data_IF_085915660227
#
_entry.id   IF_085915660227
#
_cell.length_a   1.000
_cell.length_b   1.000
_cell.length_c   1.000
_cell.angle_alpha   90.00
_cell.angle_beta   90.00
_cell.angle_gamma   90.00
#
_symmetry.space_group_name_H-M   'P 1'
#
loop_
_entity.id
_entity.type
_entity.pdbx_description
1 polymer ?
#
# COMPACT_ATOMS: atom_id res chain seq x y z
N UNK A 1 -25.99 -8.89 -4.80
CA UNK A 1 -25.34 -7.82 -3.59
C UNK A 1 -24.62 -7.48 -2.88
N UNK A 2 -23.21 -8.48 -3.09
CA UNK A 2 -22.05 -8.50 -2.03
C UNK A 2 -21.60 -7.41 -2.07
N UNK A 3 -21.51 -6.39 -1.64
CA UNK A 3 -22.41 -4.42 -1.98
C UNK A 3 -20.88 -4.05 -2.20
N UNK A 4 -20.75 -2.78 -3.03
CA UNK A 4 -19.81 -2.21 -3.39
C UNK A 4 -19.46 -1.30 -1.62
N UNK A 5 -20.70 -0.91 -0.63
CA UNK A 5 -20.14 -1.07 0.54
C UNK A 5 -19.37 -2.01 1.10
N UNK A 6 -19.40 -3.58 0.71
CA UNK A 6 -18.88 -4.35 1.62
C UNK A 6 -17.67 -3.87 1.12
N UNK A 7 -17.29 -4.17 -0.26
CA UNK A 7 -15.91 -3.94 -0.46
C UNK A 7 -15.05 -2.49 -0.03
N UNK A 8 -15.95 -1.67 -0.15
CA UNK A 8 -15.41 -0.07 0.58
C UNK A 8 -15.38 -0.49 1.98
N UNK A 9 -15.91 -1.33 2.79
CA UNK A 9 -15.89 -1.11 4.21
C UNK A 9 -14.39 -2.24 4.48
N UNK A 10 -14.43 -2.87 3.87
CA UNK A 10 -13.04 -3.79 3.95
C UNK A 10 -11.40 -3.59 3.74
N UNK A 11 -12.24 -2.43 2.06
CA UNK A 11 -10.73 -1.62 1.92
C UNK A 11 -10.40 -0.88 3.32
N UNK A 12 -11.67 0.13 3.94
CA UNK A 12 -11.27 1.38 4.98
C UNK A 12 -10.35 0.05 6.02
N UNK A 13 -11.10 -1.08 6.56
CA UNK A 13 -10.05 -1.80 7.51
C UNK A 13 -8.50 -2.04 7.07
N UNK A 14 -8.28 -2.20 5.57
CA UNK A 14 -7.43 -2.71 5.28
C UNK A 14 -6.46 -1.67 5.10
N UNK A 15 -6.65 -0.30 5.08
CA UNK A 15 -6.01 1.09 4.68
C UNK A 15 -6.07 1.50 6.80
N UNK A 16 -6.71 1.08 7.33
CA UNK A 16 -6.34 1.18 9.22
C UNK A 16 -5.18 0.30 8.90
N UNK A 17 -5.30 -0.79 8.56
CA UNK A 17 -4.54 -2.32 9.16
C UNK A 17 -2.66 -1.06 8.59
N UNK A 18 -2.93 -0.99 7.64
CA UNK A 18 -1.37 -0.71 6.71
C UNK A 18 -1.19 1.00 7.40
N UNK A 19 -2.05 1.91 7.57
CA UNK A 19 -1.27 2.95 8.64
C UNK A 19 -0.75 2.78 9.87
N UNK A 20 -1.56 1.53 10.67
CA UNK A 20 -0.86 1.39 11.99
C UNK A 20 0.17 0.50 11.62
N UNK A 21 0.79 0.32 10.63
CA UNK A 21 2.01 -1.09 10.47
C UNK A 21 3.32 0.01 10.45
N UNK A 22 3.34 1.27 9.74
CA UNK A 22 4.34 2.01 9.85
C UNK A 22 4.94 2.38 10.33
N UNK A 23 4.70 2.31 11.95
CA UNK A 23 5.67 1.94 12.73
C UNK A 23 6.08 0.88 13.04
N UNK A 24 5.71 0.17 12.88
CA UNK A 24 6.19 -1.61 12.94
C UNK A 24 7.18 -1.65 12.17
N UNK A 25 6.73 -1.10 10.92
CA UNK A 25 7.81 -1.32 9.91
C UNK A 25 9.30 -0.32 9.99
N UNK A 26 9.20 0.76 10.70
CA UNK A 26 10.17 1.66 10.94
C UNK A 26 10.73 1.11 11.65
N UNK A 27 10.32 0.48 12.80
CA UNK A 27 11.30 0.01 13.86
C UNK A 27 11.48 -1.08 13.70
N UNK A 28 11.07 -1.83 12.65
CA UNK A 28 11.70 -3.11 12.34
C UNK A 28 12.98 -3.37 11.60
N UNK A 29 13.17 -1.91 10.49
CA UNK A 29 14.19 -1.53 9.83
C UNK A 29 15.44 -1.04 11.55
N UNK A 30 15.44 -1.37 11.71
CA UNK A 30 16.65 -1.19 12.92
C UNK A 30 17.06 -1.96 13.26
N UNK A 31 16.54 -3.52 13.14
CA UNK A 31 17.11 -4.53 13.71
C UNK A 31 17.23 -5.50 12.62
N UNK A 32 17.14 -5.29 11.21
CA UNK A 32 17.22 -6.03 9.85
C UNK A 32 17.22 -4.75 8.77
N UNK A 33 18.36 -5.33 7.75
CA UNK A 33 18.22 -4.25 6.00
C UNK A 33 16.49 -4.64 5.79
N UNK A 34 16.22 -3.47 5.12
CA UNK A 34 15.44 -3.25 4.17
C UNK A 34 14.76 -4.67 3.27
N UNK A 35 15.90 -4.52 2.75
CA UNK A 35 15.40 -5.87 1.45
C UNK A 35 14.74 -7.37 2.20
N UNK A 36 16.13 -7.61 3.25
CA UNK A 36 15.50 -8.93 4.18
C UNK A 36 14.27 -8.69 4.86
N UNK A 37 13.96 -7.49 5.54
CA UNK A 37 12.55 -7.32 5.91
C UNK A 37 11.84 -7.77 5.39
N UNK A 38 11.60 -7.06 4.08
CA UNK A 38 10.58 -7.27 2.72
C UNK A 38 10.89 -8.89 2.26
N UNK A 39 11.98 -9.88 2.58
CA UNK A 39 12.01 -10.96 2.30
C UNK A 39 11.09 -11.45 3.40
N UNK A 40 11.36 -11.75 4.56
CA UNK A 40 10.91 -11.81 6.21
C UNK A 40 8.82 -11.93 5.69
N UNK A 41 8.71 -10.65 5.36
CA UNK A 41 7.51 -10.21 5.12
C UNK A 41 6.30 -10.85 4.19
N UNK A 42 7.18 -10.53 2.84
CA UNK A 42 6.40 -11.20 1.83
C UNK A 42 6.42 -12.61 1.66
N UNK A 43 7.72 -13.55 2.49
CA UNK A 43 8.44 -15.17 2.50
C UNK A 43 7.29 -15.72 3.20
N UNK A 44 6.37 -15.40 4.42
CA UNK A 44 5.76 -15.22 5.40
C UNK A 44 4.61 -15.93 4.25
N UNK A 45 3.94 -13.95 3.68
CA UNK A 45 2.45 -14.43 2.95
C UNK A 45 2.60 -14.99 1.99
N UNK A 46 3.77 -15.84 1.02
CA UNK A 46 3.98 -16.56 -0.01
C UNK A 46 3.57 -17.55 0.34
N UNK A 47 3.89 -17.77 1.49
CA UNK A 47 3.85 -19.33 2.64
C UNK A 47 2.43 -19.89 2.25
N UNK A 48 1.60 -18.96 3.34
CA UNK A 48 0.40 -18.77 3.29
C UNK A 48 -0.63 -18.98 2.16
N UNK A 49 -0.46 -18.26 1.21
CA UNK A 49 -0.76 -18.42 -0.04
C UNK A 49 -1.16 -19.68 -0.77
N UNK A 50 0.54 -20.01 -0.74
CA UNK A 50 1.01 -21.37 -1.03
C UNK A 50 0.07 -22.51 -0.67
N UNK A 51 -0.40 -22.32 0.97
CA UNK A 51 -1.24 -23.41 1.43
C UNK A 51 -2.50 -23.10 1.01
N UNK A 52 -2.93 -22.03 0.78
CA UNK A 52 -4.48 -22.25 0.39
C UNK A 52 -4.47 -22.20 -1.36
N UNK A 53 -3.88 -22.02 -2.39
CA UNK A 53 -3.79 -22.51 -3.33
C UNK A 53 -3.67 -24.34 -4.00
N UNK A 54 -2.74 -24.51 -3.12
CA UNK A 54 -2.97 -26.33 -3.30
C UNK A 54 -2.10 -26.44 -4.35
N UNK A 55 -2.38 -27.17 -5.17
CA UNK A 55 -2.09 -28.12 -6.81
C UNK A 55 -2.49 -26.88 -7.92
N UNK A 56 -3.43 -25.63 -7.33
CA UNK A 56 -3.49 -24.94 -8.85
C UNK A 56 -2.37 -24.54 -8.88
N UNK A 57 -1.27 -23.89 -8.34
CA UNK A 57 -0.27 -23.37 -8.85
C UNK A 57 0.63 -23.78 -10.13
N UNK A 58 -0.10 -25.28 -10.01
CA UNK A 58 0.95 -25.97 -11.27
C UNK A 58 -0.16 -25.31 -13.04
N UNK A 59 -1.71 -25.00 -12.59
CA UNK A 59 -2.49 -24.42 -13.75
C UNK A 59 -2.80 -23.54 -13.91
N UNK A 60 -1.50 -22.65 -14.44
CA UNK A 60 -1.44 -20.79 -14.15
C UNK A 60 -1.55 -20.63 -15.58
N UNK A 61 -2.62 -19.78 -15.38
CA UNK A 61 -2.62 -19.06 -17.00
C UNK A 61 -1.44 -18.09 -17.27
N UNK A 62 -1.20 -17.91 -18.49
CA UNK A 62 -0.69 -16.74 -18.77
C UNK A 62 -0.58 -15.47 -18.54
N UNK A 63 -1.79 -15.54 -18.45
CA UNK A 63 -2.06 -13.78 -17.96
C UNK A 63 -2.10 -13.78 -16.13
N UNK A 64 -2.03 -14.96 -15.76
CA UNK A 64 -2.00 -15.30 -14.22
C UNK A 64 -0.63 -15.17 -13.57
N UNK A 65 0.29 -15.66 -14.44
CA UNK A 65 1.52 -15.44 -14.53
C UNK A 65 2.56 -14.26 -14.90
N UNK A 66 2.12 -13.39 -16.01
CA UNK A 66 2.82 -12.52 -16.52
C UNK A 66 1.95 -11.07 -15.80
N UNK A 67 0.82 -11.05 -15.62
CA UNK A 67 0.01 -10.48 -14.50
C UNK A 67 0.71 -10.19 -13.24
N UNK A 68 0.82 -11.50 -12.75
CA UNK A 68 1.35 -11.36 -11.37
C UNK A 68 2.62 -11.06 -11.13
N UNK A 69 3.49 -11.44 -12.14
CA UNK A 69 5.51 -10.95 -12.06
C UNK A 69 5.10 -9.21 -12.40
N UNK A 70 4.58 -8.71 -13.12
CA UNK A 70 4.27 -7.27 -13.33
C UNK A 70 3.71 -6.83 -12.12
N UNK A 71 2.31 -6.91 -11.49
CA UNK A 71 2.41 -6.21 -10.52
C UNK A 71 3.35 -6.68 -9.21
N UNK A 72 4.12 -8.11 -9.14
CA UNK A 72 5.24 -8.27 -8.44
C UNK A 72 6.27 -7.14 -8.13
N UNK A 73 6.74 -6.88 -9.35
CA UNK A 73 7.46 -6.41 -9.83
C UNK A 73 7.30 -4.61 -9.57
N UNK A 74 6.15 -4.53 -9.91
CA UNK A 74 5.78 -2.62 -8.92
C UNK A 74 5.32 -2.69 -7.44
N UNK A 75 5.26 -4.32 -6.72
CA UNK A 75 4.89 -4.06 -5.62
C UNK A 75 6.80 -4.02 -4.87
N UNK A 76 7.25 -5.21 -5.20
CA UNK A 76 8.88 -4.79 -5.33
C UNK A 76 9.65 -3.31 -5.01
N UNK A 77 9.52 -2.54 -6.05
CA UNK A 77 10.29 -0.88 -6.40
C UNK A 77 9.24 -0.29 -5.38
N UNK A 78 7.42 -0.58 -4.78
CA UNK A 78 7.11 0.08 -4.25
C UNK A 78 7.56 0.06 -2.58
N UNK A 79 7.77 -1.09 -2.41
CA UNK A 79 8.08 -1.46 -0.56
C UNK A 79 9.64 -1.08 -0.68
N UNK A 80 10.16 -1.44 -2.00
CA UNK A 80 11.69 -1.33 -1.94
C UNK A 80 12.09 0.65 -1.42
N UNK A 81 11.48 1.30 -1.92
CA UNK A 81 11.29 2.47 -2.09
C UNK A 81 10.91 3.32 -0.57
N UNK A 82 9.51 2.41 -0.18
CA UNK A 82 9.11 2.65 1.24
C UNK A 82 9.69 2.57 2.11
N UNK A 83 10.19 1.00 2.13
CA UNK A 83 11.41 0.64 3.40
C UNK A 83 12.87 1.40 3.40
N UNK A 84 13.00 1.68 2.34
CA UNK A 84 14.32 2.83 2.43
C UNK A 84 14.02 4.34 2.66
N UNK A 85 12.89 4.93 2.47
CA UNK A 85 12.65 5.84 2.56
C UNK A 85 12.38 6.08 4.03
N UNK A 86 11.42 5.10 5.01
CA UNK A 86 11.26 4.79 6.07
C UNK A 86 12.56 4.80 7.41
N UNK A 87 13.99 4.61 6.25
CA UNK A 87 14.82 5.02 7.07
C UNK A 87 15.26 6.34 7.59
N UNK A 88 15.29 6.70 6.76
CA UNK A 88 15.45 8.39 6.47
C UNK A 88 14.52 9.91 7.02
N UNK A 89 12.62 9.22 6.71
CA UNK A 89 11.95 9.94 7.21
C UNK A 89 11.45 9.34 8.42
N UNK A 90 9.60 10.31 8.91
CA UNK A 90 9.15 9.82 9.83
C UNK A 90 7.69 8.72 9.26
N UNK A 91 7.44 7.97 9.97
CA UNK A 91 6.67 7.02 9.93
C UNK A 91 5.15 8.26 9.18
N UNK A 92 4.93 8.65 9.78
CA UNK A 92 3.68 9.53 9.36
C UNK A 92 4.06 10.42 8.22
N UNK A 93 5.65 10.60 8.30
CA UNK A 93 5.37 11.47 6.69
C UNK A 93 5.18 10.56 5.51
N UNK A 94 5.86 9.48 5.58
CA UNK A 94 6.43 8.88 4.69
C UNK A 94 4.77 8.24 4.07
N UNK A 95 3.69 7.87 5.22
CA UNK A 95 2.20 7.45 5.02
C UNK A 95 1.62 8.30 4.25
N UNK A 96 2.10 9.69 4.20
CA UNK A 96 1.67 10.84 3.74
C UNK A 96 1.82 10.85 2.54
N UNK A 97 3.24 10.50 2.32
CA UNK A 97 3.80 10.64 0.49
C UNK A 97 3.63 9.59 -0.27
N UNK A 98 3.22 8.47 0.58
CA UNK A 98 2.89 7.09 -0.35
C UNK A 98 1.32 7.04 -0.30
N UNK A 99 0.64 8.09 -0.09
CA UNK A 99 -0.66 8.40 -0.16
C UNK A 99 -1.11 9.57 -1.35
N UNK A 100 0.33 10.01 -2.01
CA UNK A 100 0.18 11.08 -3.17
C UNK A 100 -0.51 10.06 -4.46
N UNK A 101 0.08 8.54 -4.10
CA UNK A 101 -0.59 7.71 -5.19
C UNK A 101 -2.40 7.86 -5.39
N UNK A 102 -2.91 8.50 -4.86
CA UNK A 102 -4.91 8.97 -5.00
C UNK A 102 -4.60 10.01 -6.01
N UNK A 103 -3.81 10.76 -5.62
CA UNK A 103 -3.34 11.78 -6.88
C UNK A 103 -2.80 11.28 -8.48
N UNK A 104 -1.90 10.62 -7.85
CA UNK A 104 -0.92 9.82 -9.14
C UNK A 104 -1.88 8.43 -10.06
N UNK A 105 -3.17 8.13 -9.62
CA UNK A 105 -3.83 6.82 -10.31
C UNK A 105 -5.17 7.74 -11.32
N UNK A 106 -5.49 9.00 -11.13
CA UNK A 106 -6.73 8.88 -11.96
C UNK A 106 -5.66 10.05 -13.02
N UNK A 107 -4.22 10.57 -12.42
CA UNK A 107 -3.62 11.23 -13.28
C UNK A 107 -3.08 10.11 -14.75
N UNK A 108 -2.35 8.79 -14.41
CA UNK A 108 -1.91 7.84 -14.88
C UNK A 108 -3.26 7.19 -16.03
N UNK A 109 -4.28 7.32 -15.16
CA UNK A 109 -5.76 6.40 -15.88
C UNK A 109 -5.72 7.32 -17.38
N UNK A 110 -5.89 8.80 -17.23
CA UNK A 110 -5.73 9.44 -18.16
C UNK A 110 -5.07 9.56 -19.39
N UNK A 111 -3.83 9.95 -18.55
CA UNK A 111 -2.21 10.06 -19.54
C UNK A 111 -1.84 8.99 -20.61
N UNK A 112 -1.95 7.48 -19.83
CA UNK A 112 -1.23 6.22 -20.17
C UNK A 112 -2.62 5.09 -20.98
N UNK A 113 -3.78 5.00 -20.12
CA UNK A 113 -5.25 4.59 -20.27
C UNK A 113 -5.67 5.02 -21.35
N UNK A 114 -5.84 6.02 -21.47
CA UNK A 114 -6.89 7.36 -22.31
C UNK A 114 -8.65 7.20 -21.57
N UNK A 115 -8.98 6.77 -20.36
CA UNK A 115 -9.63 6.50 -19.52
C UNK A 115 -10.36 7.75 -18.95
N UNK A 116 -11.42 7.51 -19.87
CA UNK A 116 -12.24 9.24 -18.51
C UNK A 116 -12.36 9.01 -17.33
N UNK A 117 -11.97 10.09 -16.56
CA UNK A 117 -12.13 9.82 -14.93
C UNK A 117 -13.54 11.03 -14.31
N UNK A 118 -14.52 10.34 -13.99
CA UNK A 118 -15.46 11.58 -13.52
C UNK A 118 -14.77 12.77 -13.05
N UNK A 119 -15.92 13.55 -13.06
CA UNK A 119 -15.13 14.79 -12.34
C UNK A 119 -15.29 14.88 -11.34
N UNK A 120 -16.37 14.13 -10.48
CA UNK A 120 -16.39 13.97 -8.95
C UNK A 120 -15.35 12.91 -8.01
N UNK A 121 -14.53 12.13 -8.91
CA UNK A 121 -13.34 12.06 -8.29
C UNK A 121 -12.54 12.86 -8.20
N UNK A 122 -11.95 13.87 -9.72
CA UNK A 122 -10.95 15.41 -9.51
C UNK A 122 -11.41 15.75 -8.11
N UNK A 123 -12.66 16.21 -7.90
CA UNK A 123 -12.75 16.93 -6.82
C UNK A 123 -12.53 16.12 -5.42
N UNK A 124 -12.70 14.96 -5.49
CA UNK A 124 -12.09 14.24 -4.04
C UNK A 124 -10.81 13.97 -3.85
N UNK A 125 -10.22 14.27 -4.90
CA UNK A 125 -8.69 13.80 -4.91
C UNK A 125 -8.26 14.93 -4.75
N UNK A 126 -8.83 16.32 -5.25
CA UNK A 126 -8.38 17.54 -4.60
C UNK A 126 -8.78 17.83 -3.06
N UNK A 127 -9.77 17.54 -2.83
CA UNK A 127 -10.18 17.79 -1.43
C UNK A 127 -9.14 16.55 -0.54
N UNK A 128 -8.70 15.78 -1.06
CA UNK A 128 -8.18 14.64 -0.55
C UNK A 128 -6.28 15.51 -0.23
N UNK A 129 -6.01 16.00 -1.40
CA UNK A 129 -4.81 16.63 -2.04
C UNK A 129 -4.86 17.82 -0.70
N UNK A 130 -5.45 18.57 -0.82
CA UNK A 130 -5.57 19.43 0.21
C UNK A 130 -5.55 19.17 1.99
N UNK A 131 -6.28 18.15 2.06
CA UNK A 131 -6.24 17.75 3.46
C UNK A 131 -5.18 16.75 3.92
N UNK A 132 -4.05 16.21 3.16
CA UNK A 132 -3.15 15.73 2.54
C UNK A 132 -1.89 16.77 3.36
N UNK A 133 -1.87 17.61 2.32
CA UNK A 133 -1.37 19.00 2.63
C UNK A 133 -1.46 19.35 4.08
N UNK A 134 -2.79 20.05 4.86
CA UNK A 134 -3.03 20.52 6.16
C UNK A 134 -2.02 19.14 6.94
N UNK A 135 -2.27 17.93 7.17
CA UNK A 135 -2.04 17.09 7.50
C UNK A 135 -0.68 17.15 8.06
N UNK A 136 0.26 17.57 7.04
CA UNK A 136 1.93 17.70 7.11
C UNK A 136 2.49 19.24 7.58
N UNK A 137 1.81 19.89 7.06
CA UNK A 137 2.55 21.58 6.97
C UNK A 137 2.77 21.91 8.63
N UNK A 138 2.56 21.71 9.83
CA UNK A 138 2.92 21.95 11.16
C UNK A 138 4.53 21.47 11.01
N UNK A 139 4.74 20.78 10.29
CA UNK A 139 6.55 19.93 11.16
C UNK A 139 7.52 20.53 10.42
N UNK A 140 7.30 21.68 9.32
CA UNK A 140 8.55 23.06 9.01
C UNK A 140 9.87 22.34 8.42
N UNK A 141 9.95 20.63 8.16
CA UNK A 141 11.47 20.12 8.12
C UNK A 141 11.53 19.84 6.57
N UNK A 142 12.24 20.97 5.61
CA UNK A 142 12.39 20.08 4.37
C UNK A 142 12.52 18.79 3.91
N UNK A 143 11.68 19.04 2.61
CA UNK A 143 12.35 17.28 1.90
C UNK A 143 13.91 17.00 2.19
N UNK A 144 13.69 15.79 2.71
CA UNK A 144 14.69 14.81 2.68
C UNK A 144 15.06 13.35 2.16
N UNK A 145 16.20 13.01 2.11
CA UNK A 145 16.05 11.69 1.06
C UNK A 145 14.96 10.65 0.87
N UNK A 146 14.50 10.31 2.44
CA UNK A 146 13.57 9.76 2.70
C UNK A 146 12.01 9.98 2.27
N UNK A 147 11.93 11.70 1.92
CA UNK A 147 10.85 11.72 1.22
C UNK A 147 10.81 11.47 0.37
N UNK A 148 11.77 11.70 -0.89
CA UNK A 148 12.26 11.67 -2.40
C UNK A 148 11.92 9.64 -2.46
N UNK A 149 12.44 9.79 -1.62
CA UNK A 149 12.08 7.45 -2.24
C UNK A 149 11.06 7.65 -2.15
N UNK A 150 10.06 8.17 -1.01
CA UNK A 150 8.95 7.30 -0.43
C UNK A 150 7.86 8.31 -2.00
N UNK A 151 8.67 8.67 -2.33
CA UNK A 151 7.60 9.81 -3.38
C UNK A 151 7.66 8.34 -4.78
N UNK A 152 8.66 7.90 -5.07
CA UNK A 152 9.35 6.34 -6.00
C UNK A 152 7.73 5.79 -5.50
N UNK A 153 7.76 5.36 -4.35
CA UNK A 153 6.93 4.21 -3.70
C UNK A 153 5.59 4.74 -4.10
N UNK A 154 4.93 5.57 -4.23
CA UNK A 154 3.94 6.21 -4.39
C UNK A 154 3.34 5.81 -5.83
N UNK A 155 4.66 6.44 -6.39
CA UNK A 155 4.58 5.70 -7.96
C UNK A 155 4.21 4.60 -8.41
N UNK A 156 5.19 3.76 -7.94
CA UNK A 156 4.61 2.20 -7.94
C UNK A 156 3.58 1.39 -7.25
N UNK A 157 3.37 2.21 -6.34
CA UNK A 157 1.75 1.50 -5.91
C UNK A 157 0.82 2.44 -6.54
N UNK A 158 0.82 3.39 -7.10
CA UNK A 158 0.02 3.81 -8.29
C UNK A 158 -0.03 2.46 -9.70
N UNK A 159 0.79 2.61 -10.20
CA UNK A 159 1.48 2.08 -11.29
C UNK A 159 0.37 0.33 -10.85
N UNK A 160 0.98 -0.34 -10.19
CA UNK A 160 0.20 -1.48 -9.26
C UNK A 160 -1.45 -1.90 -8.97
N UNK A 161 -1.88 -0.77 -8.67
CA UNK A 161 -3.32 -0.77 -8.65
C UNK A 161 -4.01 -0.11 -10.12
N UNK A 162 -3.11 0.12 -11.08
CA UNK A 162 -4.18 0.34 -12.31
C UNK A 162 -3.23 -0.90 -12.93
N UNK A 163 -2.73 -1.95 -12.99
CA UNK A 163 -1.80 -2.81 -13.90
C UNK A 163 -3.21 -4.30 -13.17
N UNK A 164 -3.03 -4.02 -11.98
CA UNK A 164 -3.73 -4.75 -10.96
C UNK A 164 -5.27 -4.89 -11.82
N UNK A 165 -5.77 -4.03 -11.43
CA UNK A 165 -7.21 -3.84 -12.34
C UNK A 165 -7.50 -4.20 -13.61
N UNK A 166 -6.44 -3.95 -14.15
CA UNK A 166 -5.97 -4.54 -15.56
C UNK A 166 -5.93 -5.99 -16.03
N UNK A 167 -5.18 -6.54 -15.45
CA UNK A 167 -5.18 -7.97 -15.16
C UNK A 167 -6.37 -8.65 -14.26
N UNK A 168 -7.47 -8.20 -13.13
CA UNK A 168 -8.63 -8.61 -12.93
C UNK A 168 -9.47 -8.58 -13.96
N UNK A 169 -9.45 -7.90 -14.93
CA UNK A 169 -10.29 -7.94 -15.60
C UNK A 169 -10.20 -8.44 -16.82
N UNK A 170 -9.13 -9.06 -17.06
CA UNK A 170 -8.67 -10.64 -17.82
C UNK A 170 -9.40 -12.01 -17.64
N UNK A 171 -9.91 -12.13 -16.11
CA UNK A 171 -10.44 -12.75 -16.03
C UNK A 171 -9.45 -14.38 -15.32
N UNK A 172 -8.61 -13.51 -14.59
CA UNK A 172 -7.26 -14.46 -13.71
C UNK A 172 -8.25 -14.96 -12.44
N UNK A 173 -7.57 -16.17 -12.44
CA UNK A 173 -8.19 -16.78 -11.01
C UNK A 173 -7.53 -16.10 -10.02
N UNK A 174 -8.31 -15.34 -8.95
CA UNK A 174 -7.17 -14.20 -7.92
C UNK A 174 -6.03 -14.89 -7.21
N UNK A 175 -6.36 -16.08 -6.36
CA UNK A 175 -5.31 -16.87 -5.74
C UNK A 175 -4.26 -17.29 -6.20
N UNK A 176 -3.95 -17.85 -7.63
CA UNK A 176 -2.45 -17.96 -8.54
C UNK A 176 -2.65 -16.66 -8.73
N UNK A 177 -3.16 -15.54 -8.94
CA UNK A 177 -2.38 -14.21 -9.65
C UNK A 177 -2.01 -13.92 -7.79
N UNK A 178 -2.55 -13.79 -7.23
CA UNK A 178 -2.00 -13.50 -5.66
C UNK A 178 -1.28 -14.45 -5.80
N UNK A 179 -0.81 -15.20 -5.91
CA UNK A 179 0.73 -16.49 -5.02
C UNK A 179 1.71 -15.90 -6.06
N UNK A 180 1.58 -15.94 -7.54
CA UNK A 180 2.70 -15.07 -8.12
C UNK A 180 3.08 -13.59 -8.11
N UNK A 181 2.43 -12.91 -7.76
CA UNK A 181 2.84 -11.56 -6.92
C UNK A 181 3.93 -11.62 -5.83
N UNK A 182 3.03 -12.64 -4.75
CA UNK A 182 3.62 -12.19 -3.67
C UNK A 182 5.38 -13.15 -3.85
N UNK A 183 4.67 -14.14 -4.51
CA UNK A 183 6.51 -15.21 -4.76
C UNK A 183 7.39 -14.45 -5.33
N UNK A 184 6.78 -13.12 -6.51
CA UNK A 184 7.81 -12.52 -7.18
C UNK A 184 8.49 -11.59 -6.59
N UNK A 185 8.07 -10.65 -5.35
CA UNK A 185 8.42 -10.00 -4.54
C UNK A 185 9.59 -10.31 -3.43
N UNK A 186 9.09 -12.63 -2.81
CA UNK A 186 9.78 -12.53 -2.00
C UNK A 186 11.23 -12.92 -2.22
N UNK A 187 11.39 -13.32 -3.81
CA UNK A 187 12.01 -13.96 -4.31
C UNK A 187 13.67 -12.83 -4.90
N UNK A 188 12.52 -11.45 -5.42
CA UNK A 188 13.26 -10.37 -5.65
C UNK A 188 13.92 -10.08 -4.41
N UNK A 189 13.19 -9.34 -3.51
CA UNK A 189 13.91 -9.08 -2.08
C UNK A 189 15.09 -10.06 -1.74
N UNK A 190 14.75 -11.40 -1.58
CA UNK A 190 15.85 -12.12 -1.40
C UNK A 190 17.33 -11.90 -1.82
N UNK A 191 16.82 -12.06 -3.12
CA UNK A 191 18.09 -11.68 -3.93
C UNK A 191 18.78 -10.99 -3.88
N UNK A 192 18.09 -9.24 -3.60
CA UNK A 192 18.72 -7.89 -3.64
C UNK A 192 19.31 -7.79 -2.01
N UNK A 193 18.43 -8.46 -1.08
CA UNK A 193 19.37 -8.72 0.13
C UNK A 193 20.72 -9.46 0.46
N UNK A 194 20.60 -10.50 -0.61
CA UNK A 194 22.32 -10.77 -0.23
C UNK A 194 23.00 -9.89 -1.76
N UNK A 195 23.15 -9.29 -2.87
CA UNK A 195 23.65 -8.69 -3.52
C UNK A 195 24.24 -7.73 -2.50
N UNK A 196 22.82 -6.84 -1.93
CA UNK A 196 23.42 -5.22 -1.55
C UNK A 196 23.58 -5.11 -0.06
N UNK A 197 22.73 -6.09 0.89
CA UNK A 197 22.84 -6.10 2.44
C UNK A 197 23.85 -6.70 2.94
N UNK A 198 24.02 -6.08 4.09
CA UNK A 198 24.90 -6.67 5.11
C UNK A 198 24.19 -7.87 5.93
N UNK A 199 24.55 -9.03 6.44
CA UNK A 199 24.16 -9.95 7.04
C UNK A 199 23.77 -9.67 8.43
N UNK A 200 23.96 -8.73 9.17
CA UNK A 200 23.93 -8.19 9.77
C UNK A 200 22.64 -7.85 10.78
N UNK A 201 21.61 -8.72 11.38
CA UNK A 201 20.43 -9.04 11.79
C UNK A 201 20.01 -9.15 13.19
N UNK A 202 19.10 -8.33 13.62
CA UNK A 202 19.49 -7.97 15.32
C UNK A 202 17.82 -9.04 15.32
N UNK A 203 18.03 -10.40 15.61
CA UNK A 203 16.69 -11.08 15.79
C UNK A 203 15.98 -11.12 17.23
N UNK A 204 15.12 -9.74 17.03
CA UNK A 204 14.46 -8.86 18.82
C UNK A 204 12.92 -9.72 18.17
N UNK A 205 12.28 -9.30 19.24
CA UNK A 205 11.16 -9.94 19.65
C UNK A 205 10.31 -9.05 18.66
N UNK A 206 10.78 -7.37 18.55
CA UNK A 206 10.32 -6.53 17.40
C UNK A 206 9.92 -6.43 16.18
N UNK A 207 11.38 -7.37 15.67
CA UNK A 207 11.25 -8.23 14.35
C UNK A 207 9.89 -9.05 14.19
N UNK A 208 10.35 -10.15 15.47
CA UNK A 208 9.28 -11.37 15.27
C UNK A 208 7.83 -10.44 15.04
N UNK A 209 7.56 -9.59 15.61
CA UNK A 209 5.73 -9.12 16.30
C UNK A 209 5.75 -8.49 14.39
N UNK A 210 6.63 -7.94 14.22
CA UNK A 210 6.83 -6.61 12.45
C UNK A 210 6.33 -7.74 11.66
N UNK A 211 7.23 -8.82 11.58
CA UNK A 211 7.27 -9.77 10.25
C UNK A 211 5.42 -10.58 10.49
N UNK A 212 5.48 -10.78 11.58
CA UNK A 212 4.40 -11.85 11.83
C UNK A 212 3.41 -11.01 11.00
N UNK A 213 2.75 -9.20 12.09
CA UNK A 213 1.99 -8.54 11.72
C UNK A 213 1.65 -8.03 9.93
N UNK A 214 2.76 -7.56 10.26
CA UNK A 214 2.87 -7.06 8.25
C UNK A 214 2.84 -8.39 7.52
N UNK A 215 3.00 -9.75 7.58
CA UNK A 215 3.22 -10.69 6.97
C UNK A 215 1.70 -11.18 6.91
N UNK A 216 1.23 -11.76 7.61
CA UNK A 216 -0.12 -12.14 7.95
C UNK A 216 -1.38 -11.08 7.82
N UNK A 217 -1.27 -9.65 8.49
CA UNK A 217 -2.76 -8.91 8.61
C UNK A 217 -2.14 -7.84 7.06
N UNK A 218 -1.23 -7.50 6.91
CA UNK A 218 -0.90 -6.32 6.17
C UNK A 218 -0.53 -6.21 4.67
N UNK A 219 0.44 -8.02 4.54
CA UNK A 219 0.83 -8.89 3.35
C UNK A 219 -0.96 -9.88 2.72
N UNK A 220 -0.58 -10.83 3.31
CA UNK A 220 -1.66 -11.74 3.30
C UNK A 220 -3.07 -11.40 3.02
N UNK A 221 -3.57 -10.90 4.41
CA UNK A 221 -4.90 -10.43 3.98
C UNK A 221 -5.28 -9.46 3.32
N UNK A 222 -4.69 -8.39 3.98
CA UNK A 222 -4.68 -6.96 3.16
C UNK A 222 -4.67 -7.22 1.61
N UNK A 223 -3.95 -7.76 1.09
CA UNK A 223 -4.08 -7.78 -0.45
C UNK A 223 -4.61 -8.64 -1.23
N UNK A 224 -4.86 -9.87 -0.69
CA UNK A 224 -6.11 -10.65 -1.16
C UNK A 224 -7.51 -9.89 -0.68
N UNK A 225 -7.98 -9.12 0.46
CA UNK A 225 -8.84 -8.50 0.28
C UNK A 225 -9.05 -7.23 -1.07
N UNK A 226 -7.92 -6.79 -1.13
CA UNK A 226 -7.78 -6.06 -1.82
C UNK A 226 -7.76 -6.45 -3.59
N UNK A 227 -7.51 -6.96 -3.75
CA UNK A 227 -7.67 -8.12 -4.94
C UNK A 227 -8.98 -8.23 -5.39
N UNK A 228 -9.48 -8.33 -4.32
CA UNK A 228 -10.93 -9.27 -4.26
C UNK A 228 -11.85 -7.76 -4.76
N UNK A 229 -11.55 -6.82 -3.61
CA UNK A 229 -12.27 -5.89 -3.42
C UNK A 229 -11.70 -4.80 -5.46
N UNK A 230 -11.01 -4.67 -5.57
CA UNK A 230 -11.09 -3.85 -7.32
C UNK A 230 -11.43 -5.27 -8.47
N UNK A 231 -12.53 -6.64 -7.69
CA UNK A 231 -13.18 -6.91 -9.08
C UNK A 231 -14.46 -5.83 -8.69
N UNK A 232 -15.09 -5.15 -7.57
CA UNK A 232 -15.93 -4.54 -7.81
C UNK A 232 -15.84 -2.62 -7.74
N UNK A 233 -15.01 -2.48 -7.28
CA UNK A 233 -14.17 -1.28 -7.25
C UNK A 233 -13.22 -0.58 -8.30
N UNK A 234 -12.82 0.62 -8.90
CA UNK A 234 -12.23 0.94 -10.07
C UNK A 234 -10.78 1.46 -9.13
N UNK A 235 -9.69 1.15 -10.51
CA UNK A 235 -8.75 1.98 -9.28
C UNK A 235 -8.76 3.41 -8.66
N UNK A 236 -9.23 4.13 -9.31
CA UNK A 236 -9.85 5.68 -8.30
C UNK A 236 -10.24 5.40 -7.13
N UNK A 237 -11.34 4.73 -7.53
CA UNK A 237 -12.18 4.44 -6.20
C UNK A 237 -11.48 3.40 -5.05
N UNK A 238 -10.60 2.85 -4.81
CA UNK A 238 -9.65 2.21 -4.39
C UNK A 238 -8.75 3.22 -3.93
N UNK A 239 -7.85 3.75 -4.84
CA UNK A 239 -7.13 4.80 -4.17
C UNK A 239 -7.19 5.79 -3.38
N UNK A 240 -8.60 6.48 -3.52
CA UNK A 240 -9.32 7.87 -2.63
C UNK A 240 -9.37 7.17 -1.17
N UNK A 241 -10.02 5.58 -1.25
CA UNK A 241 -10.09 4.92 0.60
C UNK A 241 -8.85 4.82 0.94
N UNK A 242 -7.79 4.46 0.02
CA UNK A 242 -5.96 4.49 0.65
C UNK A 242 -5.50 5.90 1.24
N UNK A 243 -6.23 7.26 0.70
CA UNK A 243 -6.01 8.37 1.37
C UNK A 243 -6.53 8.05 2.62
N UNK A 244 -7.19 7.67 3.29
CA UNK A 244 -7.45 7.64 4.63
C UNK A 244 -5.89 6.68 5.67
N UNK A 245 -4.94 6.81 4.60
CA UNK A 245 -3.85 5.57 5.13
C UNK A 245 -2.90 6.50 6.10
N UNK A 246 -2.63 7.60 5.90
CA UNK A 246 -1.98 8.71 6.50
C UNK A 246 -2.81 9.23 7.86
N UNK A 247 -3.90 9.29 7.89
CA UNK A 247 -4.97 9.68 8.89
C UNK A 247 -4.60 8.38 9.91
N UNK A 248 -4.62 7.06 9.65
CA UNK A 248 -4.85 5.73 10.46
C UNK A 248 -3.49 6.14 10.76
N UNK A 249 -2.17 6.00 9.92
CA UNK A 249 -0.87 6.09 10.61
C UNK A 249 -0.78 7.16 11.86
N UNK A 250 -1.11 8.33 11.23
CA UNK A 250 -0.94 9.68 12.39
C UNK A 250 -1.78 9.38 13.99
N UNK A 251 -2.82 9.10 13.72
CA UNK A 251 -3.70 8.61 14.97
C UNK A 251 -2.75 7.68 15.90
N UNK A 252 -2.35 6.31 15.04
CA UNK A 252 -1.38 5.22 15.80
C UNK A 252 -0.55 5.89 16.20
N UNK A 253 0.55 6.53 15.38
CA UNK A 253 1.52 7.41 16.04
C UNK A 253 1.51 8.20 17.09
N UNK A 254 0.05 9.21 17.04
CA UNK A 254 0.13 9.89 18.06
C UNK A 254 -0.82 9.14 19.36
N UNK A 255 -1.04 7.60 19.64
CA UNK A 255 -1.47 6.79 20.44
C UNK A 255 -0.42 6.33 20.90
N UNK A 256 0.56 5.67 19.96
CA UNK A 256 1.77 4.88 20.58
C UNK A 256 2.75 5.72 20.94
N UNK A 257 3.38 6.91 19.92
CA UNK A 257 4.28 7.61 20.30
C UNK A 257 4.20 8.97 21.05
N UNK A 258 2.84 9.15 20.83
CA UNK A 258 2.50 10.33 22.06
C UNK A 258 2.86 11.75 21.05
N UNK A 259 2.65 11.43 19.55
CA UNK A 259 2.73 12.37 18.98
C UNK A 259 1.62 13.39 18.86
N UNK A 260 1.72 14.67 19.15
CA UNK A 260 0.53 16.07 19.07
C UNK A 260 0.08 15.69 17.88
N UNK A 261 -1.56 15.79 17.10
CA UNK A 261 -1.98 16.33 16.64
C UNK A 261 -2.17 17.87 16.49
N UNK A 262 -1.67 18.89 15.95
CA UNK A 262 -2.13 20.18 16.11
C UNK A 262 -3.38 20.19 15.46
N UNK A 263 -4.42 21.87 15.21
CA UNK A 263 -5.18 22.03 14.65
C UNK A 263 -5.70 21.36 13.30
N UNK A 264 -3.85 21.95 12.19
CA UNK A 264 -4.04 21.24 11.39
C UNK A 264 -4.18 19.93 10.75
N UNK A 265 -3.74 19.32 11.53
CA UNK A 265 -3.60 18.11 11.39
C UNK A 265 -5.02 17.52 11.71
N UNK A 266 -6.08 17.82 12.38
CA UNK A 266 -7.29 17.51 12.90
C UNK A 266 -8.02 17.91 11.65
N UNK A 267 -7.80 19.01 11.17
CA UNK A 267 -8.39 19.56 9.77
C UNK A 267 -8.36 19.01 9.00
N UNK A 268 -7.12 18.65 8.52
CA UNK A 268 -6.76 17.38 7.13
C UNK A 268 -7.01 16.01 7.36
N UNK A 269 -7.17 15.66 8.65
CA UNK A 269 -7.76 14.38 8.28
C UNK A 269 -9.43 14.60 8.10
N UNK A 270 -9.99 15.29 8.82
CA UNK A 270 -11.15 15.80 8.40
C UNK A 270 -11.49 16.15 6.54
N UNK A 271 -10.83 16.43 6.35
CA UNK A 271 -10.69 16.56 4.61
C UNK A 271 -10.59 15.34 4.17
N UNK A 272 -9.94 14.43 4.47
CA UNK A 272 -9.19 13.35 3.19
C UNK A 272 -10.38 12.47 4.00
N UNK A 273 -11.14 12.31 5.17
CA UNK A 273 -12.72 11.29 5.85
C UNK A 273 -13.84 11.89 4.68
N UNK A 274 -13.76 13.49 4.44
CA UNK A 274 -14.89 14.26 3.50
C UNK A 274 -14.56 13.86 2.35
N UNK A 275 -13.40 13.94 1.68
CA UNK A 275 -13.23 13.02 -0.11
C UNK A 275 -13.08 11.54 0.28
N UNK A 276 -12.85 11.08 1.09
CA UNK A 276 -13.29 9.23 1.04
C UNK A 276 -14.88 9.40 0.77
N UNK A 277 -15.71 9.83 1.65
CA UNK A 277 -17.19 9.76 1.77
C UNK A 277 -17.47 10.23 0.61
N UNK A 278 -17.29 11.57 -0.04
CA UNK A 278 -17.83 12.21 -0.85
C UNK A 278 -17.45 11.51 -2.85
N UNK A 279 -16.03 10.84 -2.80
CA UNK A 279 -15.64 9.84 -3.87
C UNK A 279 -16.79 8.38 -4.52
N UNK A 280 -17.14 7.89 -2.80
CA UNK A 280 -17.48 6.76 -2.87
C UNK A 280 -19.03 6.70 -2.80
N UNK A 281 -20.19 8.00 -2.52
CA UNK A 281 -20.85 8.28 -2.59
C UNK A 281 -22.20 8.50 -3.99
N UNK A 282 -22.75 8.21 -4.51
CA UNK A 282 -23.56 8.89 -5.20
C UNK A 282 -23.18 8.11 -6.82
N UNK A 283 -23.16 6.52 -6.78
CA UNK A 283 -23.40 5.55 -8.27
C UNK A 283 -24.72 4.71 -8.05
N UNK A 284 -25.78 5.84 -8.28
CA UNK A 284 -26.77 4.71 -8.97
C UNK A 284 -26.70 5.21 -10.75
#
# INVERSE_FOLDING_TARGET
MTSKLTAQGCLILVTIIWGATFILVKEALNDCPPFFFATLRFGLATILAMILINRRIFQLTSNELIGGIICGFLLFIGYGFQNFGLMHTTASKSAFITSVSVLLVPILLVTFSHKAVKQKIWIAVSIATMGLYLLILPNGNGLNLGDILTVGCALGFALHIIVQDIYIKKDVQLLPFFCVQLGFVTLFSLVNSQIFESSDIIWSIKLFEAVIITGVLATFVAFLVMIWAQKILNPSETAIIFSLEPVAATLFATVIAGEILGFWGWLGGGLICLAVVYGQTGHN
#
